data_IF_224466284610
#
_entry.id   IF_224466284610
#
_cell.length_a   1.000
_cell.length_b   1.000
_cell.length_c   1.000
_cell.angle_alpha   90.00
_cell.angle_beta   90.00
_cell.angle_gamma   90.00
#
_symmetry.space_group_name_H-M   'P 1'
#
loop_
_entity.id
_entity.type
_entity.pdbx_description
1 polymer ?
#
# COMPACT_ATOMS: atom_id res chain seq x y z
N UNK A 1 -41.31 20.87 -16.41
CA UNK A 1 -40.45 20.00 -15.85
C UNK A 1 -39.18 20.47 -14.80
N UNK A 2 -39.41 19.96 -13.81
CA UNK A 2 -38.28 20.42 -13.33
C UNK A 2 -36.83 19.20 -13.84
N UNK A 3 -35.64 19.94 -14.11
CA UNK A 3 -34.52 18.88 -15.03
C UNK A 3 -33.67 18.16 -13.88
N UNK A 4 -33.90 16.74 -13.97
CA UNK A 4 -32.81 16.15 -12.89
C UNK A 4 -32.10 15.28 -13.72
N UNK A 5 -30.89 15.48 -13.70
CA UNK A 5 -29.45 15.41 -13.93
C UNK A 5 -28.96 13.76 -13.76
N UNK A 6 -29.83 12.94 -13.96
CA UNK A 6 -29.67 11.51 -13.16
C UNK A 6 -28.51 11.06 -13.85
N UNK A 7 -28.54 11.40 -15.08
CA UNK A 7 -26.95 10.89 -16.28
C UNK A 7 -25.87 10.87 -14.93
N UNK A 8 -25.90 11.86 -14.50
CA UNK A 8 -24.44 12.39 -13.63
C UNK A 8 -24.04 11.52 -12.58
N UNK A 9 -25.16 10.55 -11.95
CA UNK A 9 -25.20 9.92 -10.77
C UNK A 9 -24.26 8.67 -11.23
N UNK A 10 -24.50 8.06 -12.32
CA UNK A 10 -23.99 7.02 -12.65
C UNK A 10 -22.44 6.98 -13.63
N UNK A 11 -21.58 7.99 -13.38
CA UNK A 11 -20.36 8.67 -13.87
C UNK A 11 -19.96 9.11 -12.89
N UNK A 12 -18.40 7.96 -12.69
CA UNK A 12 -17.43 8.50 -12.14
C UNK A 12 -16.81 10.08 -11.48
N UNK A 13 -16.95 10.24 -12.70
CA UNK A 13 -16.47 11.84 -13.19
C UNK A 13 -17.01 12.98 -12.89
N UNK A 14 -18.26 12.56 -13.11
CA UNK A 14 -19.40 13.78 -13.27
C UNK A 14 -20.10 13.43 -11.84
N UNK A 15 -20.24 12.44 -11.08
CA UNK A 15 -21.03 12.43 -10.09
C UNK A 15 -20.80 13.34 -8.78
N UNK A 16 -21.57 14.15 -8.29
CA UNK A 16 -21.43 14.80 -7.48
C UNK A 16 -20.53 14.26 -6.04
N UNK A 17 -19.59 15.02 -5.48
CA UNK A 17 -18.64 14.20 -4.69
C UNK A 17 -19.31 13.98 -3.32
N UNK A 18 -19.86 14.20 -2.74
CA UNK A 18 -21.11 14.04 -1.34
C UNK A 18 -22.13 12.88 -1.99
N UNK A 19 -22.16 12.51 -3.07
CA UNK A 19 -22.54 11.23 -3.57
C UNK A 19 -21.65 9.62 -4.22
N UNK A 20 -20.88 9.96 -3.98
CA UNK A 20 -19.64 9.10 -4.57
C UNK A 20 -19.86 7.58 -3.77
N UNK A 21 -19.60 7.71 -2.10
CA UNK A 21 -19.98 6.50 -1.59
C UNK A 21 -21.16 5.75 -2.05
N UNK A 22 -22.05 6.34 -2.22
CA UNK A 22 -22.78 5.77 -2.70
C UNK A 22 -23.16 5.35 -4.18
N UNK A 23 -22.36 5.71 -5.36
CA UNK A 23 -21.68 5.14 -6.67
C UNK A 23 -20.80 3.62 -6.25
N UNK A 24 -19.81 3.74 -5.69
CA UNK A 24 -18.75 3.03 -4.86
C UNK A 24 -19.57 1.82 -3.96
N UNK A 25 -20.55 2.05 -3.49
CA UNK A 25 -21.81 0.93 -2.77
C UNK A 25 -22.04 0.32 -4.02
N UNK A 26 -22.68 0.81 -4.77
CA UNK A 26 -23.35 0.39 -6.15
C UNK A 26 -22.55 -0.39 -6.70
N UNK A 27 -21.40 -0.16 -7.13
CA UNK A 27 -20.11 -0.60 -7.79
C UNK A 27 -19.28 -1.77 -7.19
N UNK A 28 -19.73 -1.91 -5.93
CA UNK A 28 -19.30 -3.18 -5.21
C UNK A 28 -17.57 -2.68 -4.81
N UNK A 29 -17.53 -1.41 -4.77
CA UNK A 29 -15.87 -0.74 -4.02
C UNK A 29 -15.52 -1.42 -2.99
N UNK A 30 -14.28 -2.31 -2.90
CA UNK A 30 -13.75 -3.14 -1.63
C UNK A 30 -13.38 -2.88 -0.67
N UNK A 31 -12.79 -1.31 -1.29
CA UNK A 31 -12.07 -0.45 0.14
C UNK A 31 -12.45 0.88 -0.05
N UNK A 32 -13.00 1.46 1.06
CA UNK A 32 -13.25 2.85 1.00
C UNK A 32 -13.00 4.24 2.04
N UNK A 33 -12.33 5.11 1.75
CA UNK A 33 -12.04 6.18 2.78
C UNK A 33 -12.56 7.17 2.53
N UNK A 34 -13.21 7.73 3.26
CA UNK A 34 -13.96 9.46 3.57
C UNK A 34 -13.05 10.34 3.05
N UNK A 35 -12.34 10.00 3.93
CA UNK A 35 -10.42 10.64 3.78
C UNK A 35 -9.66 10.88 2.76
N UNK A 36 -9.77 10.20 1.74
CA UNK A 36 -8.95 9.87 0.36
C UNK A 36 -9.25 11.23 -0.56
N UNK A 37 -8.35 11.42 -1.10
CA UNK A 37 -8.41 12.70 -2.13
C UNK A 37 -9.79 12.41 -3.23
N UNK A 38 -10.33 13.59 -3.81
CA UNK A 38 -11.39 13.13 -4.49
C UNK A 38 -10.98 12.28 -5.84
N UNK A 39 -10.07 12.48 -5.90
CA UNK A 39 -9.56 11.69 -6.97
C UNK A 39 -9.38 10.34 -6.99
N UNK A 40 -8.68 10.11 -5.77
CA UNK A 40 -8.83 8.61 -5.45
C UNK A 40 -9.95 7.92 -5.27
N UNK A 41 -10.96 8.55 -4.68
CA UNK A 41 -12.53 7.87 -4.71
C UNK A 41 -13.05 7.91 -6.15
N UNK A 42 -12.72 9.08 -6.86
CA UNK A 42 -12.92 8.44 -8.26
C UNK A 42 -12.20 7.39 -9.14
N UNK A 43 -11.38 7.13 -8.58
CA UNK A 43 -10.30 5.77 -9.95
C UNK A 43 -10.30 4.80 -8.98
N UNK A 44 -10.88 4.40 -7.55
CA UNK A 44 -11.41 2.91 -7.28
C UNK A 44 -12.62 2.73 -7.52
N UNK A 45 -13.74 3.56 -8.30
CA UNK A 45 -15.16 3.49 -8.60
C UNK A 45 -13.85 2.98 -10.36
N UNK A 46 -14.20 4.04 -10.71
CA UNK A 46 -13.35 3.65 -12.27
C UNK A 46 -12.88 2.35 -12.48
N UNK A 47 -11.82 1.76 -11.64
CA UNK A 47 -11.06 0.71 -11.51
C UNK A 47 -12.07 -0.71 -10.97
N UNK A 48 -12.97 -0.21 -10.24
CA UNK A 48 -14.11 -1.52 -10.11
C UNK A 48 -14.35 -3.09 -10.76
N UNK A 49 -15.08 -2.14 -11.84
CA UNK A 49 -15.26 -3.10 -13.23
C UNK A 49 -14.19 -4.00 -13.46
N UNK A 50 -12.89 -3.48 -13.64
CA UNK A 50 -11.90 -4.33 -14.07
C UNK A 50 -11.34 -4.93 -13.00
N UNK A 51 -11.24 -4.80 -11.72
CA UNK A 51 -10.88 -5.33 -10.92
C UNK A 51 -12.02 -6.88 -10.77
N UNK A 52 -12.96 -6.31 -10.40
CA UNK A 52 -14.26 -7.69 -10.50
C UNK A 52 -14.17 -8.49 -11.79
N UNK A 53 -13.83 -8.33 -12.88
CA UNK A 53 -13.79 -8.85 -14.03
C UNK A 53 -12.06 -9.51 -13.80
N UNK A 54 -11.28 -9.58 -13.09
CA UNK A 54 -10.10 -10.26 -13.45
C UNK A 54 -10.08 -10.14 -11.70
N UNK A 55 -10.72 -10.57 -10.99
CA UNK A 55 -10.18 -11.10 -9.60
C UNK A 55 -9.87 -12.71 -9.66
N UNK A 56 -8.98 -13.00 -8.88
CA UNK A 56 -7.68 -13.83 -8.90
C UNK A 56 -6.68 -14.04 -9.67
N UNK A 57 -6.34 -12.60 -10.53
CA UNK A 57 -5.18 -12.30 -11.37
C UNK A 57 -4.09 -11.49 -10.54
N UNK A 58 -3.18 -11.27 -10.98
CA UNK A 58 -1.69 -10.63 -10.54
C UNK A 58 -1.93 -9.13 -10.70
N UNK A 59 -3.06 -8.82 -11.30
CA UNK A 59 -3.62 -7.25 -12.34
C UNK A 59 -4.39 -7.42 -11.09
N UNK A 60 -5.69 -7.69 -10.97
CA UNK A 60 -6.51 -7.50 -9.85
C UNK A 60 -5.61 -7.00 -9.08
N UNK A 61 -4.92 -7.79 -8.21
CA UNK A 61 -3.87 -7.34 -6.76
C UNK A 61 -3.14 -6.29 -7.44
N UNK A 62 -2.64 -5.78 -8.23
CA UNK A 62 -2.10 -4.33 -8.27
C UNK A 62 -3.07 -3.20 -8.38
N UNK A 63 -4.22 -3.43 -9.32
CA UNK A 63 -5.02 -2.70 -9.19
C UNK A 63 -5.93 -1.97 -8.00
N UNK A 64 -5.73 -3.03 -6.76
CA UNK A 64 -6.40 -2.89 -5.88
C UNK A 64 -5.56 -2.05 -4.94
N UNK A 65 -4.18 -2.04 -4.94
CA UNK A 65 -3.04 -1.41 -3.99
C UNK A 65 -2.51 -0.07 -4.94
N UNK A 66 -2.23 0.09 -6.63
CA UNK A 66 -1.75 1.44 -6.90
C UNK A 66 -2.57 2.79 -6.79
N UNK A 67 -4.03 2.55 -6.22
CA UNK A 67 -4.48 3.98 -5.96
C UNK A 67 -4.58 4.42 -4.83
N UNK A 68 -3.67 3.49 -3.76
CA UNK A 68 -3.41 3.50 -2.63
C UNK A 68 -1.86 4.31 -2.43
N UNK A 69 -1.10 4.57 -3.60
CA UNK A 69 0.15 4.82 -4.19
C UNK A 69 1.41 3.60 -3.15
N UNK A 70 0.54 2.12 -3.12
CA UNK A 70 1.28 1.29 -3.32
C UNK A 70 2.02 0.46 -4.47
N UNK A 71 2.92 0.04 -4.68
CA UNK A 71 3.49 -1.23 -5.53
C UNK A 71 3.92 -2.18 -4.78
N UNK A 72 3.48 -2.87 -5.53
CA UNK A 72 3.34 -4.66 -5.30
C UNK A 72 4.29 -5.63 -6.19
N UNK A 73 5.01 -6.06 -5.57
CA UNK A 73 5.90 -7.42 -6.26
C UNK A 73 5.44 -8.91 -5.97
N UNK A 74 4.75 -9.21 -6.68
CA UNK A 74 4.17 -10.91 -6.46
C UNK A 74 5.36 -11.32 -6.47
N UNK A 75 5.53 -13.20 -6.29
CA UNK A 75 6.29 -14.00 -6.23
C UNK A 75 6.05 -15.33 -6.16
N UNK A 76 5.57 -15.89 -7.10
CA UNK A 76 5.50 -17.32 -7.24
C UNK A 76 6.21 -18.51 -6.26
N UNK A 77 5.50 -19.42 -6.58
CA UNK A 77 5.89 -20.47 -5.49
C UNK A 77 7.22 -21.23 -6.24
N UNK A 78 7.19 -21.27 -7.47
CA UNK A 78 8.11 -21.72 -8.28
C UNK A 78 9.77 -20.67 -8.55
N UNK A 79 9.60 -19.19 -8.27
CA UNK A 79 10.44 -18.13 -8.31
C UNK A 79 11.03 -18.20 -6.65
N UNK A 80 10.46 -18.85 -5.83
CA UNK A 80 10.82 -18.75 -4.30
C UNK A 80 11.71 -20.19 -3.61
N UNK A 81 11.07 -21.80 -4.64
CA UNK A 81 11.18 -22.63 -3.69
C UNK A 81 10.10 -23.25 -2.65
N UNK A 82 8.87 -22.65 -3.23
CA UNK A 82 7.66 -22.40 -2.01
C UNK A 82 7.19 -23.93 -2.01
N UNK A 83 5.55 -24.35 -1.72
CA UNK A 83 4.80 -25.31 -2.18
C UNK A 83 4.29 -24.57 -3.18
N UNK A 84 3.80 -25.68 -3.64
CA UNK A 84 2.64 -25.45 -5.32
C UNK A 84 1.56 -24.69 -4.52
N UNK A 85 0.73 -23.87 -5.73
CA UNK A 85 0.12 -23.19 -4.63
C UNK A 85 0.05 -22.07 -4.18
N UNK A 86 1.48 -21.62 -3.53
CA UNK A 86 1.51 -20.50 -2.73
C UNK A 86 2.17 -19.30 -3.50
N UNK A 87 2.05 -18.21 -2.95
CA UNK A 87 2.82 -17.07 -3.24
C UNK A 87 2.97 -16.46 -2.25
N UNK A 88 4.33 -15.23 -2.56
CA UNK A 88 4.52 -14.51 -1.49
C UNK A 88 3.75 -12.42 -2.17
N UNK A 89 3.63 -11.60 -1.11
CA UNK A 89 3.57 -10.20 -1.96
C UNK A 89 4.95 -9.29 -0.90
N UNK A 90 5.65 -8.33 -1.54
CA UNK A 90 5.92 -7.55 -1.19
C UNK A 90 5.53 -6.16 -1.82
N UNK A 91 5.72 -5.58 -0.68
CA UNK A 91 4.88 -4.08 -0.83
C UNK A 91 5.24 -3.25 -0.25
N UNK A 92 6.01 -2.13 -1.30
CA UNK A 92 6.92 -0.94 -1.12
C UNK A 92 5.29 0.23 -0.77
N UNK A 93 6.29 0.71 0.35
CA UNK A 93 5.35 2.18 0.47
C UNK A 93 6.29 3.12 0.66
N UNK A 94 5.72 4.40 -0.07
CA UNK A 94 6.65 5.50 -0.54
C UNK A 94 6.96 6.76 1.06
N UNK A 95 5.67 6.62 1.54
CA UNK A 95 5.90 8.16 2.73
C UNK A 95 4.79 7.36 4.28
N UNK A 96 3.76 6.33 3.78
CA UNK A 96 2.61 6.58 5.06
C UNK A 96 4.13 5.20 6.08
N UNK A 97 4.19 5.50 6.91
CA UNK A 97 4.60 4.92 7.68
C UNK A 97 3.60 3.28 7.97
N UNK A 98 4.56 2.21 8.12
CA UNK A 98 3.87 0.80 8.51
C UNK A 98 3.00 0.49 9.85
N UNK A 99 1.98 0.91 9.79
CA UNK A 99 1.28 0.52 11.52
C UNK A 99 0.32 -0.91 10.67
N UNK A 100 0.05 -1.59 12.23
CA UNK A 100 -0.78 -2.98 12.31
C UNK A 100 -1.87 -2.60 11.48
N UNK A 101 -2.87 -1.18 11.34
CA UNK A 101 -4.00 -1.14 10.55
C UNK A 101 -3.44 -1.60 9.06
N UNK A 102 -2.87 -0.31 8.57
CA UNK A 102 -1.96 -0.80 7.20
C UNK A 102 -1.87 -2.07 6.84
N UNK A 103 -1.38 -2.91 8.05
CA UNK A 103 -0.67 -4.46 7.66
C UNK A 103 -2.22 -5.07 7.20
N UNK A 104 -3.43 -4.97 8.01
CA UNK A 104 -4.66 -5.73 8.27
C UNK A 104 -5.92 -5.23 7.36
N UNK A 105 -5.65 -4.48 6.77
CA UNK A 105 -6.37 -3.83 5.59
C UNK A 105 -5.46 -4.35 4.46
N UNK A 106 -4.44 -4.14 4.06
CA UNK A 106 -3.58 -4.84 3.15
C UNK A 106 -4.00 -6.31 2.99
N UNK A 107 -3.70 -7.03 3.97
CA UNK A 107 -3.96 -8.41 4.33
C UNK A 107 -5.82 -8.92 3.89
N UNK A 108 -6.90 -8.12 4.64
CA UNK A 108 -8.39 -7.70 3.91
C UNK A 108 -8.46 -7.86 2.75
N UNK A 109 -7.60 -7.06 1.58
CA UNK A 109 -7.45 -6.42 0.35
C UNK A 109 -7.19 -7.52 -0.46
N UNK A 110 -5.53 -8.28 -0.47
CA UNK A 110 -5.30 -9.07 -1.13
C UNK A 110 -6.13 -10.48 -0.55
N UNK A 111 -7.15 -10.74 0.28
CA UNK A 111 -7.62 -11.84 0.88
C UNK A 111 -9.22 -11.65 -0.44
N UNK A 112 -9.78 -10.74 -0.67
CA UNK A 112 -10.91 -10.69 -1.33
C UNK A 112 -10.53 -10.70 -3.05
N UNK A 113 -9.33 -9.95 -3.08
CA UNK A 113 -8.74 -10.43 -4.54
C UNK A 113 -8.15 -11.89 -5.47
N UNK A 114 -7.55 -12.87 -4.32
CA UNK A 114 -6.57 -13.61 -4.48
C UNK A 114 -7.61 -14.55 -4.60
N UNK A 115 -7.36 -15.39 -5.62
CA UNK A 115 -8.17 -16.64 -5.81
C UNK A 115 -7.83 -17.74 -4.81
N UNK A 116 -9.11 -18.47 -4.31
CA UNK A 116 -9.34 -19.20 -3.22
C UNK A 116 -8.47 -20.41 -3.09
N UNK A 117 -8.28 -20.98 -4.25
CA UNK A 117 -7.34 -21.95 -4.35
C UNK A 117 -5.75 -21.12 -4.29
N UNK A 118 -5.96 -20.69 -3.87
CA UNK A 118 -3.47 -19.62 -4.10
C UNK A 118 -3.75 -19.07 -2.64
N UNK A 119 -2.58 -19.57 -1.81
CA UNK A 119 -2.47 -19.72 -0.63
C UNK A 119 -1.21 -18.33 -0.31
N UNK A 120 -1.62 -17.25 0.06
CA UNK A 120 -0.79 -16.18 0.44
C UNK A 120 0.55 -16.80 1.66
N UNK A 121 1.66 -17.12 1.76
CA UNK A 121 2.63 -17.22 2.50
C UNK A 121 3.38 -16.56 3.19
N UNK A 122 3.58 -15.55 2.85
CA UNK A 122 4.35 -14.14 3.49
C UNK A 122 3.72 -12.53 2.39
N UNK A 123 3.85 -11.88 3.50
CA UNK A 123 3.49 -10.50 3.80
C UNK A 123 4.48 -9.85 3.58
N UNK A 124 5.22 -8.91 3.06
CA UNK A 124 6.29 -8.02 3.76
C UNK A 124 5.97 -6.58 3.07
N UNK A 125 6.30 -5.79 3.73
CA UNK A 125 5.76 -4.45 3.56
C UNK A 125 7.49 -4.16 3.50
N UNK A 126 7.88 -3.03 2.82
CA UNK A 126 8.84 -2.64 2.85
C UNK A 126 9.39 -0.78 2.63
N UNK A 127 9.41 -0.14 3.13
CA UNK A 127 9.43 1.18 3.65
C UNK A 127 10.75 1.98 3.52
N UNK A 128 11.66 2.83 2.51
CA UNK A 128 12.56 3.31 2.20
C UNK A 128 12.10 4.89 2.74
N UNK A 129 13.04 5.34 4.11
CA UNK A 129 13.43 6.49 4.97
C UNK A 129 14.49 7.05 4.34
N UNK A 130 14.37 8.34 3.59
CA UNK A 130 15.41 8.97 3.66
C UNK A 130 15.58 10.08 4.77
N UNK A 131 17.17 10.09 5.42
CA UNK A 131 17.20 10.70 6.86
C UNK A 131 18.91 10.38 6.56
N UNK A 132 19.38 12.16 7.42
CA UNK A 132 20.66 12.38 7.73
C UNK A 132 20.96 11.70 8.99
N UNK A 133 22.08 10.72 8.59
CA UNK A 133 22.64 10.06 9.88
C UNK A 133 23.97 11.01 10.42
N UNK A 134 23.99 11.79 11.88
CA UNK A 134 24.98 12.45 11.86
C UNK A 134 25.89 11.82 12.81
N UNK A 135 26.81 11.53 12.50
CA UNK A 135 28.26 10.75 13.52
C UNK A 135 29.25 11.60 13.55
N UNK A 136 29.76 11.94 15.04
CA UNK A 136 30.72 12.30 15.49
C UNK A 136 31.59 11.31 16.26
N UNK A 137 33.05 11.91 16.58
CA UNK A 137 34.24 10.86 17.47
C UNK A 137 34.33 11.90 18.22
N UNK A 138 35.23 11.53 19.27
CA UNK A 138 36.09 12.37 20.12
C UNK A 138 36.81 11.28 20.78
N UNK A 139 38.03 11.72 20.97
CA UNK A 139 39.50 11.31 21.13
C UNK A 139 39.94 12.02 22.38
N UNK A 140 40.39 11.48 23.31
CA UNK A 140 41.74 11.56 24.25
C UNK A 140 42.72 11.45 24.40
N UNK A 141 43.42 12.00 24.39
CA UNK A 141 45.04 11.51 24.51
C UNK A 141 46.22 12.22 25.75
N UNK A 142 46.51 11.39 26.40
CA UNK A 142 47.00 12.34 27.62
C UNK A 142 48.30 11.13 28.40
N UNK A 143 49.30 12.13 28.23
CA UNK A 143 50.56 11.52 28.89
C UNK A 143 50.87 11.69 30.45
N UNK A 144 51.43 10.74 31.07
CA UNK A 144 51.74 11.18 32.57
C UNK A 144 53.43 11.41 32.36
N UNK A 145 54.47 12.74 32.79
CA UNK A 145 55.28 12.92 32.66
C UNK A 145 55.46 13.14 34.18
N UNK A 146 56.71 12.33 35.12
CA UNK A 146 57.16 12.57 36.19
C UNK A 146 58.34 13.30 35.81
N UNK A 147 58.57 14.03 36.63
CA UNK A 147 59.66 15.32 36.52
C UNK A 147 60.70 14.74 37.78
N UNK A 148 61.80 14.95 37.91
CA UNK A 148 62.59 14.68 38.62
C UNK A 148 63.97 15.99 39.01
N UNK A 149 64.15 16.63 40.19
CA UNK A 149 65.23 17.53 40.18
C UNK A 149 66.07 17.11 40.08
N UNK A 150 67.02 17.87 39.42
CA UNK A 150 68.75 17.78 39.41
C UNK A 150 69.53 17.83 40.85
N UNK A 151 70.05 16.93 40.82
CA UNK A 151 71.24 16.40 41.82
C UNK A 151 71.84 17.68 42.66
#
# INVERSE_FOLDING_TARGET
AIPVDADTLWSPDRCPAHLLPYLAWACSVDSWDRNWPEETRRQVIRDAWMIHRHKGTISALRRIVEPLGYLIRVSEWWEFDGSPGTFTIEIGTLETGVSEELHEEMERLIADARPVSRHLVGLSIIQEIHGAIYAAAAGYDGDIITIYPED
#
